data_IF_380052980477
#
_entry.id   IF_380052980477
#
_cell.length_a   1.000
_cell.length_b   1.000
_cell.length_c   1.000
_cell.angle_alpha   90.00
_cell.angle_beta   90.00
_cell.angle_gamma   90.00
#
_symmetry.space_group_name_H-M   'P 1'
#
loop_
_entity.id
_entity.type
_entity.pdbx_description
1 polymer ?
#
# COMPACT_ATOMS: atom_id res chain seq x y z
N UNK A 1 -5.75 -2.98 0.80
CA UNK A 1 -4.62 -2.84 1.44
C UNK A 1 -3.88 -4.06 1.51
N UNK A 2 -4.00 -5.28 2.45
CA UNK A 2 -3.57 -6.42 2.18
C UNK A 2 -4.00 -7.40 1.63
N UNK A 3 -4.91 -7.84 0.64
CA UNK A 3 -5.36 -7.76 -0.66
C UNK A 3 -4.14 -7.33 -1.88
N UNK A 4 -4.14 -6.23 -1.78
CA UNK A 4 -3.43 -5.86 -2.68
C UNK A 4 -1.56 -5.50 -2.60
N UNK A 5 -1.03 -5.65 -1.42
CA UNK A 5 -0.08 -6.31 -1.08
C UNK A 5 0.67 -7.80 -1.59
N UNK A 6 -0.74 -8.36 -1.23
CA UNK A 6 -0.86 -10.05 -1.51
C UNK A 6 -0.49 -10.36 -3.19
N UNK A 7 -1.79 -9.66 -4.32
CA UNK A 7 -1.66 -9.58 -4.83
C UNK A 7 -0.68 -9.26 -6.05
N UNK A 8 0.13 -8.00 -5.64
CA UNK A 8 1.43 -7.97 -5.92
C UNK A 8 2.66 -8.48 -6.02
N UNK A 9 2.62 -9.21 -4.67
CA UNK A 9 3.69 -9.94 -4.14
C UNK A 9 3.33 -11.58 -5.27
N UNK A 10 2.51 -11.54 -5.32
CA UNK A 10 2.14 -12.82 -6.35
C UNK A 10 2.38 -12.70 -7.99
N UNK A 11 2.24 -11.24 -8.49
CA UNK A 11 2.29 -10.68 -9.53
C UNK A 11 4.12 -10.76 -9.92
N UNK A 12 4.86 -10.42 -8.69
CA UNK A 12 6.40 -10.72 -8.68
C UNK A 12 6.53 -12.11 -8.72
N UNK A 13 5.93 -12.71 -8.29
CA UNK A 13 6.30 -14.41 -7.84
C UNK A 13 7.60 -14.76 -6.79
N UNK A 14 7.04 -13.47 -6.24
CA UNK A 14 7.46 -13.64 -4.37
C UNK A 14 7.33 -14.14 -3.21
N UNK A 15 7.89 -15.10 -2.64
CA UNK A 15 7.24 -15.84 -1.75
C UNK A 15 6.90 -15.19 -0.36
N UNK A 16 6.33 -15.27 0.40
CA UNK A 16 5.83 -14.31 1.76
C UNK A 16 7.82 -14.42 2.53
N UNK A 17 8.12 -15.94 2.31
CA UNK A 17 9.63 -15.45 3.16
C UNK A 17 10.35 -14.55 2.19
N UNK A 18 10.70 -15.00 0.78
CA UNK A 18 11.24 -13.99 0.39
C UNK A 18 11.10 -12.43 0.47
N UNK A 19 9.94 -12.22 0.51
CA UNK A 19 8.79 -10.71 0.78
C UNK A 19 9.75 -10.58 2.39
N UNK A 20 9.93 -11.40 3.52
CA UNK A 20 10.02 -11.05 4.62
C UNK A 20 11.79 -10.65 4.30
N UNK A 21 12.76 -11.37 4.42
CA UNK A 21 13.72 -10.92 3.99
C UNK A 21 14.18 -9.53 2.98
N UNK A 22 13.74 -9.51 1.73
CA UNK A 22 13.79 -7.94 1.26
C UNK A 22 13.02 -7.02 1.83
N UNK A 23 11.35 -7.13 2.90
CA UNK A 23 11.51 -5.69 3.69
C UNK A 23 12.06 -5.99 5.15
N UNK A 24 12.57 -6.67 5.57
CA UNK A 24 13.00 -6.92 7.13
C UNK A 24 11.76 -7.29 8.18
N UNK A 25 10.50 -7.06 7.48
CA UNK A 25 9.16 -7.78 8.26
C UNK A 25 9.46 -8.98 8.44
N UNK A 26 8.87 -9.53 9.93
CA UNK A 26 8.39 -11.02 9.76
C UNK A 26 7.60 -11.59 8.83
N UNK A 27 7.76 -12.81 8.32
CA UNK A 27 7.03 -13.71 7.49
C UNK A 27 5.72 -13.65 8.43
N UNK A 28 5.30 -14.10 9.34
CA UNK A 28 4.16 -13.95 9.98
C UNK A 28 3.32 -12.79 10.43
N UNK A 29 3.87 -11.67 10.33
CA UNK A 29 3.20 -10.36 10.13
C UNK A 29 3.33 -10.22 8.56
N UNK A 30 3.71 -10.30 7.81
CA UNK A 30 3.34 -10.26 6.67
C UNK A 30 2.32 -11.08 6.26
N UNK A 31 2.41 -12.00 6.72
CA UNK A 31 1.01 -13.64 5.95
C UNK A 31 -0.11 -12.70 7.07
N UNK A 32 -0.23 -11.89 8.06
CA UNK A 32 -1.48 -11.38 8.87
C UNK A 32 -1.75 -10.11 8.03
N UNK A 33 -0.74 -9.39 7.73
CA UNK A 33 -1.07 -7.92 7.00
C UNK A 33 -1.77 -8.53 5.62
N UNK A 34 -1.34 -9.13 4.66
CA UNK A 34 -1.77 -9.79 3.53
C UNK A 34 -3.55 -10.48 3.56
N UNK A 35 -4.11 -10.88 4.87
CA UNK A 35 -5.09 -11.99 5.50
C UNK A 35 -6.07 -10.68 5.77
N UNK A 36 -5.36 -9.76 5.98
CA UNK A 36 -6.02 -8.37 6.83
C UNK A 36 -6.41 -8.57 8.16
N UNK A 37 -5.59 -9.27 9.14
CA UNK A 37 -5.79 -9.53 10.47
C UNK A 37 -4.94 -8.48 10.93
N UNK A 38 -4.34 -8.12 10.20
CA UNK A 38 -3.21 -6.61 11.42
C UNK A 38 -3.26 -6.16 10.06
N UNK A 39 -2.86 -4.62 11.02
CA UNK A 39 -2.91 -3.14 10.37
C UNK A 39 -1.13 -3.06 10.41
N UNK A 40 -0.53 -2.93 9.74
CA UNK A 40 0.33 -2.55 9.70
C UNK A 40 0.92 -1.17 9.90
N UNK A 41 1.93 -0.51 11.01
CA UNK A 41 2.52 0.72 10.96
C UNK A 41 2.89 1.15 9.79
N UNK A 42 3.18 2.46 9.57
CA UNK A 42 3.69 3.34 8.76
C UNK A 42 4.95 2.74 8.19
N UNK A 43 5.58 2.62 9.28
CA UNK A 43 7.40 1.89 8.46
C UNK A 43 7.37 1.22 7.86
N UNK A 44 6.47 0.32 8.79
CA UNK A 44 6.36 -1.47 8.18
C UNK A 44 5.68 -1.61 6.62
N UNK A 45 4.57 -0.89 6.48
CA UNK A 45 3.83 -0.60 5.25
C UNK A 45 5.22 0.06 3.89
N UNK A 46 5.96 0.61 4.45
CA UNK A 46 6.93 1.59 3.53
C UNK A 46 7.75 0.71 3.19
N UNK A 47 8.10 -0.55 4.51
CA UNK A 47 9.17 -1.46 4.04
C UNK A 47 8.88 -2.71 2.52
N UNK A 48 7.55 -2.95 3.30
CA UNK A 48 6.49 -4.04 2.15
C UNK A 48 6.80 -3.46 0.50
N UNK A 49 5.87 -1.92 1.09
CA UNK A 49 6.08 -1.19 -0.31
C UNK A 49 7.51 -1.24 -1.37
N UNK A 50 8.37 -1.34 -0.72
CA UNK A 50 9.98 -0.54 -0.97
C UNK A 50 10.32 -2.07 -1.61
N UNK A 51 10.38 -2.96 -0.74
CA UNK A 51 10.60 -4.64 -1.16
C UNK A 51 9.41 -5.36 -2.39
N UNK A 52 8.68 -4.62 -2.66
CA UNK A 52 7.61 -4.86 -3.86
C UNK A 52 7.54 -3.85 -4.97
N UNK A 53 8.11 -3.09 -4.76
CA UNK A 53 8.15 -1.88 -5.79
C UNK A 53 7.57 -1.29 -6.45
N UNK A 54 6.61 -0.90 -5.38
CA UNK A 54 5.35 -0.12 -5.23
C UNK A 54 5.46 0.87 -4.28
N UNK A 55 4.15 2.13 -4.84
CA UNK A 55 3.91 3.25 -3.99
C UNK A 55 2.86 2.30 -2.64
N UNK A 56 2.56 3.75 -1.96
CA UNK A 56 1.64 3.73 -0.94
C UNK A 56 0.49 4.34 -1.36
N UNK A 57 0.10 4.63 -2.30
CA UNK A 57 -1.04 4.96 -3.29
C UNK A 57 -1.83 3.70 -3.94
N UNK A 58 -0.31 2.97 -4.56
CA UNK A 58 -1.56 1.73 -4.99
C UNK A 58 -1.87 0.54 -4.18
N UNK A 59 -1.39 0.63 -2.90
CA UNK A 59 -1.84 -0.55 -1.61
C UNK A 59 -3.18 0.28 -0.62
N UNK A 60 -3.11 1.76 -0.40
CA UNK A 60 -3.82 2.50 0.24
C UNK A 60 -5.39 2.32 -0.24
N UNK A 61 -6.36 2.43 0.82
CA UNK A 61 -8.09 2.40 -0.02
C UNK A 61 -8.00 3.89 -0.69
N UNK A 62 -8.87 3.72 -1.65
CA UNK A 62 -9.26 4.28 -2.31
C UNK A 62 -10.66 5.78 -1.76
N UNK A 63 -11.50 4.95 -0.57
CA UNK A 63 -11.56 6.01 0.43
C UNK A 63 -10.98 6.88 0.84
N UNK A 64 -9.60 6.67 1.15
CA UNK A 64 -9.10 7.46 1.64
C UNK A 64 -8.49 8.90 1.25
N UNK A 65 -8.95 8.58 0.19
CA UNK A 65 -8.88 9.98 -0.76
C UNK A 65 -10.22 10.25 -1.45
N UNK A 66 -10.95 10.89 -1.03
CA UNK A 66 -12.06 11.40 -1.67
C UNK A 66 -11.77 11.97 -2.53
N UNK A 67 -12.25 11.95 -4.03
CA UNK A 67 -11.61 12.88 -4.90
C UNK A 67 -12.51 14.10 -4.63
N UNK A 68 -10.96 14.98 -4.90
CA UNK A 68 -10.69 16.37 -4.42
C UNK A 68 -11.71 17.02 -5.51
N UNK A 69 -12.43 17.47 -5.40
CA UNK A 69 -13.59 18.46 -6.40
C UNK A 69 -13.07 19.55 -6.65
N UNK A 70 -12.33 18.58 -7.85
CA UNK A 70 -11.12 19.97 -9.00
C UNK A 70 -12.58 21.07 -9.26
N UNK A 71 -13.56 21.22 -9.07
CA UNK A 71 -14.48 22.23 -9.31
C UNK A 71 -13.95 23.74 -8.30
N UNK A 72 -13.13 23.79 -6.94
CA UNK A 72 -12.85 24.54 -6.17
C UNK A 72 -11.93 25.55 -6.80
N UNK A 73 -11.16 25.16 -7.78
CA UNK A 73 -10.15 25.87 -7.96
C UNK A 73 -10.89 26.72 -9.51
N UNK A 74 -11.80 26.70 -9.81
CA UNK A 74 -12.59 27.88 -11.04
C UNK A 74 -13.00 28.81 -10.20
N UNK A 75 -12.79 29.97 -9.72
CA UNK A 75 -13.15 30.91 -9.24
C UNK A 75 -12.28 31.93 -10.27
N UNK A 76 -12.41 31.65 -11.49
CA UNK A 76 -12.38 33.28 -12.11
C UNK A 76 -13.14 34.12 -11.46
N UNK A 77 -12.75 35.09 -11.11
CA UNK A 77 -12.59 36.90 -10.58
C UNK A 77 -12.50 37.42 -11.38
N UNK A 78 -12.65 37.61 -12.95
CA UNK A 78 -12.51 38.91 -13.82
C UNK A 78 -12.94 39.96 -13.18
N UNK A 79 -12.04 41.08 -12.06
CA UNK A 79 -11.95 42.77 -12.09
C UNK A 79 -10.51 43.09 -12.17
#
# INVERSE_FOLDING_TARGET
MGRNILKRRQALKVSSTELSSLSGVSQSSISKIERGTSSPNIETLFKICKALNITLYEVLPKALFPEIDDRAQNNGNIT
#
